data_IF_671803025576
#
_entry.id   IF_671803025576
#
_cell.length_a   1.000
_cell.length_b   1.000
_cell.length_c   1.000
_cell.angle_alpha   90.00
_cell.angle_beta   90.00
_cell.angle_gamma   90.00
#
_symmetry.space_group_name_H-M   'P 1'
#
loop_
_entity.id
_entity.type
_entity.pdbx_description
1 polymer ?
#
# COMPACT_ATOMS: atom_id res chain seq x y z
N UNK A 1 60.62 -8.74 -47.13
CA UNK A 1 61.46 -7.66 -46.63
C UNK A 1 60.98 -7.22 -46.05
N UNK A 2 60.61 -7.43 -44.27
CA UNK A 2 60.89 -6.19 -43.32
C UNK A 2 62.07 -5.69 -42.55
N UNK A 3 62.08 -4.88 -42.76
CA UNK A 3 62.87 -3.93 -41.91
C UNK A 3 63.27 -4.02 -40.21
N UNK A 4 64.19 -4.14 -39.90
CA UNK A 4 64.75 -4.14 -37.83
C UNK A 4 65.16 -2.86 -38.23
N UNK A 5 64.47 -2.65 -36.56
CA UNK A 5 64.70 -1.14 -36.00
C UNK A 5 64.20 -1.95 -34.39
N UNK A 6 64.84 -1.13 -33.46
CA UNK A 6 66.17 -0.90 -32.84
C UNK A 6 65.80 -1.11 -31.01
N UNK A 7 66.76 -1.44 -30.68
CA UNK A 7 66.85 -1.93 -29.17
C UNK A 7 67.63 -0.67 -28.59
N UNK A 8 66.40 0.06 -27.41
CA UNK A 8 68.18 0.33 -27.07
C UNK A 8 66.77 0.65 -25.18
N UNK A 9 68.06 -0.25 -24.63
CA UNK A 9 67.44 -0.37 -22.73
C UNK A 9 68.06 1.47 -22.72
N UNK A 10 67.43 1.69 -21.46
CA UNK A 10 68.31 2.92 -20.27
C UNK A 10 67.52 2.38 -19.19
N UNK A 11 68.58 2.35 -18.14
CA UNK A 11 68.04 1.99 -16.87
C UNK A 11 68.15 3.30 -15.91
N UNK A 12 67.09 2.97 -15.14
CA UNK A 12 66.81 4.19 -13.76
C UNK A 12 67.47 3.66 -12.78
N UNK A 13 68.66 4.51 -12.04
CA UNK A 13 69.48 3.98 -11.27
C UNK A 13 68.55 4.46 -9.65
N UNK A 14 68.79 3.80 -9.10
CA UNK A 14 68.77 4.64 -7.47
C UNK A 14 69.50 5.75 -6.87
N UNK A 15 69.01 6.76 -6.26
CA UNK A 15 69.84 7.55 -5.83
C UNK A 15 68.55 7.93 -4.42
N UNK A 16 68.89 7.51 -3.51
CA UNK A 16 68.39 7.84 -2.08
C UNK A 16 69.01 9.15 -1.66
N UNK A 17 68.18 10.34 -1.50
CA UNK A 17 68.67 11.44 -1.20
C UNK A 17 68.48 12.31 0.32
N UNK A 18 68.50 11.64 1.28
CA UNK A 18 68.61 12.12 2.82
C UNK A 18 68.77 13.64 2.73
N UNK A 19 67.54 14.64 2.97
CA UNK A 19 67.35 15.64 3.30
C UNK A 19 66.91 15.79 4.39
N UNK A 20 67.95 16.23 5.72
CA UNK A 20 67.58 17.21 6.54
C UNK A 20 66.40 17.21 6.95
N UNK A 21 65.64 17.05 7.84
CA UNK A 21 64.27 17.91 8.96
C UNK A 21 64.81 19.44 9.29
N UNK A 22 64.21 20.36 8.81
CA UNK A 22 64.50 21.24 10.00
C UNK A 22 63.21 21.16 10.76
N UNK A 23 63.64 20.90 12.00
CA UNK A 23 62.52 21.59 13.68
C UNK A 23 61.80 22.50 13.41
N UNK A 24 60.63 22.77 12.94
CA UNK A 24 59.25 23.52 13.17
C UNK A 24 58.76 23.41 14.65
N UNK A 25 58.58 24.56 15.16
CA UNK A 25 58.18 24.53 16.69
C UNK A 25 56.43 24.75 16.78
N UNK A 26 55.58 24.60 17.15
CA UNK A 26 54.07 23.89 17.43
C UNK A 26 53.26 25.40 17.41
N UNK A 27 52.98 26.33 16.77
CA UNK A 27 52.09 27.82 16.70
C UNK A 27 51.44 27.80 15.95
N UNK A 28 50.46 27.42 16.08
CA UNK A 28 48.72 28.28 16.00
C UNK A 28 48.24 28.16 14.19
N UNK A 29 47.66 27.02 13.92
CA UNK A 29 47.14 26.86 12.59
C UNK A 29 45.64 26.04 12.64
N UNK A 30 44.90 26.54 13.36
CA UNK A 30 43.84 26.09 13.91
C UNK A 30 43.01 26.53 12.94
N UNK A 31 42.51 26.74 11.59
CA UNK A 31 41.59 27.88 11.39
C UNK A 31 41.19 27.52 9.81
N UNK A 32 40.34 26.99 9.31
CA UNK A 32 39.89 26.97 7.71
C UNK A 32 40.60 25.49 7.20
N UNK A 33 40.00 24.52 8.17
CA UNK A 33 39.36 23.46 6.90
C UNK A 33 37.44 23.56 7.38
N UNK A 34 37.12 23.42 5.73
CA UNK A 34 35.90 23.71 6.09
C UNK A 34 35.22 21.93 6.59
N UNK A 35 33.61 22.33 7.78
CA UNK A 35 33.89 21.22 8.07
C UNK A 35 33.20 19.86 6.73
N UNK A 36 33.67 18.92 7.09
CA UNK A 36 33.31 17.58 6.10
C UNK A 36 31.83 17.65 6.49
N UNK A 37 30.53 17.91 5.43
CA UNK A 37 29.38 17.83 6.23
C UNK A 37 29.35 16.57 5.98
N UNK A 38 29.49 15.03 6.84
CA UNK A 38 28.51 14.01 6.69
C UNK A 38 27.65 14.28 6.85
N UNK A 39 26.15 14.43 5.32
CA UNK A 39 25.28 14.40 5.11
C UNK A 39 24.24 12.87 5.94
N UNK A 40 24.15 13.32 7.60
CA UNK A 40 23.51 12.77 8.66
C UNK A 40 22.49 11.64 7.78
N UNK A 41 21.69 10.93 7.05
CA UNK A 41 20.98 9.92 6.65
C UNK A 41 19.46 10.08 7.67
N UNK A 42 19.77 10.71 8.92
CA UNK A 42 18.59 11.01 9.66
C UNK A 42 17.54 11.62 9.65
N UNK A 43 17.44 12.88 8.51
CA UNK A 43 16.28 13.33 7.83
C UNK A 43 15.28 12.44 7.02
N UNK A 44 15.59 11.60 7.52
CA UNK A 44 14.59 10.38 6.55
C UNK A 44 12.41 10.96 6.83
N UNK A 45 12.49 12.00 7.81
CA UNK A 45 11.01 12.28 8.17
C UNK A 45 10.52 13.04 6.94
N UNK A 46 11.85 14.15 6.59
CA UNK A 46 11.49 15.02 5.36
C UNK A 46 11.35 14.92 4.29
N UNK A 47 11.22 13.21 3.83
CA UNK A 47 11.54 13.03 2.35
C UNK A 47 10.14 12.23 1.37
N UNK A 48 8.95 12.98 1.66
CA UNK A 48 7.73 13.22 1.63
C UNK A 48 7.54 14.13 0.62
N UNK A 49 8.34 13.51 -0.66
CA UNK A 49 8.49 14.80 -2.23
C UNK A 49 7.34 14.94 -2.06
N UNK A 50 7.13 16.33 -3.07
CA UNK A 50 5.85 17.26 -3.05
C UNK A 50 5.25 16.21 -3.91
N UNK A 51 4.06 16.09 -3.74
CA UNK A 51 2.84 15.48 -4.77
C UNK A 51 3.31 15.99 -6.05
N UNK A 52 2.36 15.15 -7.34
CA UNK A 52 2.78 15.52 -8.84
C UNK A 52 1.65 15.79 -9.06
N UNK A 53 1.32 16.90 -10.10
CA UNK A 53 0.70 18.27 -10.50
C UNK A 53 -0.01 17.26 -11.72
N UNK A 54 -0.73 18.06 -12.38
CA UNK A 54 -1.46 17.29 -13.49
C UNK A 54 -0.52 17.74 -14.85
N UNK A 55 0.09 18.69 -14.42
CA UNK A 55 1.13 19.27 -15.78
C UNK A 55 2.59 18.53 -16.03
N UNK A 56 2.78 18.12 -14.42
CA UNK A 56 3.93 17.09 -14.51
C UNK A 56 3.62 15.68 -14.97
N UNK A 57 2.46 15.40 -14.87
CA UNK A 57 1.58 14.08 -15.30
C UNK A 57 1.98 13.96 -17.02
N UNK A 58 1.41 14.89 -17.84
CA UNK A 58 1.48 15.09 -18.93
C UNK A 58 2.98 15.08 -19.70
N UNK A 59 3.82 16.41 -18.92
CA UNK A 59 5.44 16.29 -19.27
C UNK A 59 5.76 14.92 -19.31
N UNK A 60 6.06 14.02 -18.21
CA UNK A 60 6.02 12.68 -17.87
C UNK A 60 6.37 11.48 -19.25
N UNK A 61 4.75 12.21 -19.39
CA UNK A 61 4.27 11.59 -20.79
C UNK A 61 5.07 11.53 -21.82
N UNK A 62 5.00 12.84 -22.66
CA UNK A 62 5.59 13.59 -23.05
C UNK A 62 6.86 13.08 -23.35
N UNK A 63 7.71 13.24 -22.27
CA UNK A 63 9.18 12.90 -22.20
C UNK A 63 9.08 11.31 -22.46
N UNK A 64 8.41 10.78 -21.97
CA UNK A 64 7.87 9.19 -22.49
C UNK A 64 8.40 8.66 -23.89
N UNK A 65 7.31 9.83 -24.08
CA UNK A 65 7.04 9.35 -25.86
C UNK A 65 8.43 9.56 -26.53
N UNK A 66 9.20 10.39 -26.57
CA UNK A 66 10.04 11.08 -27.09
C UNK A 66 11.44 10.20 -26.21
N UNK A 67 11.10 8.74 -25.78
CA UNK A 67 12.12 8.18 -25.46
C UNK A 67 12.97 8.54 -23.97
N UNK A 68 12.72 9.68 -23.40
CA UNK A 68 13.54 9.97 -22.20
C UNK A 68 13.71 8.55 -21.00
N UNK A 69 14.81 8.62 -20.57
CA UNK A 69 14.96 7.45 -19.55
C UNK A 69 14.36 8.11 -18.09
N UNK A 70 13.74 7.47 -17.50
CA UNK A 70 13.29 8.40 -15.87
C UNK A 70 14.34 9.69 -14.92
N UNK A 71 15.62 9.08 -15.51
CA UNK A 71 16.43 9.38 -14.93
C UNK A 71 16.45 11.52 -15.26
N UNK A 72 16.66 11.12 -16.87
CA UNK A 72 16.73 12.42 -17.33
C UNK A 72 15.21 13.35 -17.24
N UNK A 73 14.23 12.54 -17.30
CA UNK A 73 13.20 12.88 -16.98
C UNK A 73 13.11 13.96 -15.47
N UNK A 74 13.10 13.51 -14.26
CA UNK A 74 13.38 13.60 -12.80
C UNK A 74 14.33 14.78 -12.96
N UNK A 75 15.63 14.75 -13.62
CA UNK A 75 16.25 15.94 -13.89
C UNK A 75 15.61 17.54 -14.65
N UNK A 76 14.90 17.04 -15.44
CA UNK A 76 14.26 18.05 -15.85
C UNK A 76 13.10 18.69 -15.49
N UNK A 77 12.36 17.72 -14.32
CA UNK A 77 11.06 17.85 -13.36
C UNK A 77 11.87 18.78 -12.11
N UNK A 78 12.64 18.53 -11.51
CA UNK A 78 13.93 19.27 -11.19
C UNK A 78 13.25 18.98 -9.49
N UNK A 79 12.24 18.59 -8.84
CA UNK A 79 11.31 18.51 -7.97
C UNK A 79 11.00 16.89 -7.49
N UNK A 80 11.50 16.31 -8.57
CA UNK A 80 11.50 14.71 -8.13
C UNK A 80 12.61 13.52 -8.68
N UNK A 81 12.92 12.32 -7.31
CA UNK A 81 13.83 11.74 -7.48
C UNK A 81 13.37 10.52 -9.24
N UNK A 82 14.24 9.74 -9.32
CA UNK A 82 13.76 8.93 -10.71
C UNK A 82 13.26 8.00 -9.99
N UNK A 83 13.36 7.04 -8.67
CA UNK A 83 12.39 6.11 -8.47
C UNK A 83 10.99 6.61 -8.89
N UNK A 84 10.64 7.92 -8.00
CA UNK A 84 9.40 9.06 -7.60
C UNK A 84 8.84 8.69 -9.63
N UNK A 85 9.28 9.32 -10.27
CA UNK A 85 8.83 8.72 -11.60
C UNK A 85 8.61 8.09 -12.50
N UNK A 86 9.53 6.76 -12.15
CA UNK A 86 9.00 5.74 -12.43
C UNK A 86 8.28 5.17 -11.93
N UNK A 87 7.52 5.21 -10.21
CA UNK A 87 6.78 4.81 -9.38
C UNK A 87 5.41 5.53 -10.44
N UNK A 88 5.19 6.69 -10.68
CA UNK A 88 4.27 7.62 -11.36
C UNK A 88 3.91 6.78 -12.43
N UNK A 89 4.90 6.68 -13.26
CA UNK A 89 4.47 7.05 -14.88
C UNK A 89 4.15 5.23 -14.54
N UNK A 90 4.55 4.42 -13.90
CA UNK A 90 3.93 3.09 -14.42
C UNK A 90 2.06 2.66 -13.21
N UNK A 91 2.07 3.51 -12.47
CA UNK A 91 1.15 3.43 -11.40
C UNK A 91 -0.17 4.42 -11.92
N UNK A 92 0.13 5.50 -12.27
CA UNK A 92 -0.96 6.81 -12.76
C UNK A 92 -0.81 7.17 -13.70
N UNK A 93 0.26 6.85 -14.47
CA UNK A 93 0.15 7.60 -15.80
C UNK A 93 -0.26 6.81 -17.07
N UNK A 94 0.58 5.65 -16.98
CA UNK A 94 0.72 4.41 -18.08
C UNK A 94 -0.68 4.13 -17.85
N UNK A 95 -1.81 3.65 -16.44
CA UNK A 95 -2.98 3.20 -16.54
C UNK A 95 -4.16 4.67 -16.76
N UNK A 96 -3.45 5.67 -16.90
CA UNK A 96 -4.56 7.04 -17.09
C UNK A 96 -4.76 6.82 -18.77
N UNK A 97 -3.41 6.79 -19.32
CA UNK A 97 -3.44 6.49 -21.20
C UNK A 97 -3.93 4.90 -21.35
N UNK A 98 -4.23 3.99 -19.84
CA UNK A 98 -5.10 3.00 -19.91
C UNK A 98 -6.40 2.80 -19.86
N UNK A 99 -7.35 4.26 -20.33
CA UNK A 99 -8.95 3.91 -20.93
C UNK A 99 -8.41 3.04 -21.88
N UNK A 100 -7.33 2.20 -22.40
CA UNK A 100 -7.02 1.31 -22.59
C UNK A 100 -7.47 -0.13 -22.04
N UNK A 101 -7.33 -0.04 -20.25
CA UNK A 101 -8.02 -0.89 -19.88
C UNK A 101 -9.47 -0.50 -19.74
N UNK A 102 -9.87 0.00 -19.94
CA UNK A 102 -11.74 0.19 -20.37
C UNK A 102 -12.11 -1.12 -21.52
N UNK A 103 -10.87 -0.50 -22.17
CA UNK A 103 -11.01 -0.88 -23.96
C UNK A 103 -10.80 -2.88 -23.82
N UNK A 104 -9.57 -3.29 -22.53
CA UNK A 104 -9.83 -4.61 -22.06
C UNK A 104 -10.70 -5.13 -21.68
N UNK A 105 -11.96 -4.20 -20.78
CA UNK A 105 -13.05 -4.87 -20.30
C UNK A 105 -13.88 -5.03 -21.31
N UNK A 106 -14.14 -4.12 -22.09
CA UNK A 106 -15.15 -4.08 -23.57
C UNK A 106 -14.61 -4.64 -24.08
N UNK A 107 -13.52 -5.17 -24.92
CA UNK A 107 -13.34 -6.51 -25.87
C UNK A 107 -13.03 -7.92 -24.77
N UNK A 108 -13.59 -8.39 -24.33
CA UNK A 108 -13.09 -9.98 -24.50
C UNK A 108 -13.27 -10.32 -25.66
N UNK A 109 -12.06 -10.38 -26.57
CA UNK A 109 -12.39 -10.61 -27.80
C UNK A 109 -12.84 -11.73 -28.23
N UNK A 110 -13.50 -11.98 -29.31
CA UNK A 110 -14.44 -12.93 -29.72
C UNK A 110 -14.08 -14.64 -29.76
N UNK A 111 -12.55 -14.60 -29.69
CA UNK A 111 -11.25 -15.69 -29.28
C UNK A 111 -11.10 -15.84 -28.20
N UNK A 112 -11.59 -14.90 -27.11
CA UNK A 112 -11.43 -14.81 -25.94
C UNK A 112 -13.11 -15.66 -25.22
N UNK A 113 -13.70 -15.30 -26.15
CA UNK A 113 -15.38 -15.88 -25.61
C UNK A 113 -15.17 -17.43 -25.80
N UNK A 114 -14.84 -17.44 -26.97
CA UNK A 114 -14.99 -19.01 -27.15
C UNK A 114 -13.77 -19.87 -25.85
N UNK A 115 -12.45 -19.18 -25.52
CA UNK A 115 -11.67 -19.84 -24.99
C UNK A 115 -12.77 -19.98 -23.32
N UNK A 116 -13.05 -18.62 -23.01
CA UNK A 116 -13.92 -18.79 -21.82
C UNK A 116 -15.10 -19.99 -22.04
N UNK A 117 -15.98 -19.99 -22.71
CA UNK A 117 -16.71 -20.87 -22.85
C UNK A 117 -16.09 -22.97 -22.72
N UNK A 118 -15.52 -22.84 -23.38
CA UNK A 118 -14.00 -23.90 -23.07
C UNK A 118 -13.64 -24.48 -21.97
N UNK A 119 -13.06 -23.26 -20.96
CA UNK A 119 -12.75 -23.13 -19.76
C UNK A 119 -13.91 -23.52 -18.75
N UNK A 120 -14.73 -22.45 -18.61
CA UNK A 120 -15.96 -23.48 -18.35
C UNK A 120 -16.37 -24.60 -18.52
N UNK A 121 -16.36 -24.90 -19.50
CA UNK A 121 -16.84 -26.67 -19.58
C UNK A 121 -15.57 -27.59 -19.06
N UNK A 122 -14.76 -27.29 -19.14
CA UNK A 122 -13.48 -28.23 -18.78
C UNK A 122 -13.62 -28.12 -17.12
N UNK A 123 -14.01 -26.65 -16.53
CA UNK A 123 -13.63 -26.16 -15.37
C UNK A 123 -14.84 -27.24 -14.55
N UNK A 124 -15.84 -27.45 -15.39
CA UNK A 124 -17.65 -28.21 -15.00
C UNK A 124 -17.08 -30.01 -14.92
N UNK A 125 -16.08 -30.16 -15.29
CA UNK A 125 -15.89 -31.51 -15.60
C UNK A 125 -14.53 -31.72 -14.09
N UNK A 126 -14.16 -30.38 -13.54
CA UNK A 126 -13.58 -30.72 -12.65
C UNK A 126 -11.98 -30.58 -12.92
N UNK A 127 -11.89 -30.58 -13.95
CA UNK A 127 -9.94 -30.07 -14.19
C UNK A 127 -9.47 -29.00 -13.81
N UNK A 128 -8.16 -29.11 -13.35
CA UNK A 128 -7.59 -28.48 -12.66
C UNK A 128 -7.09 -27.34 -14.02
N UNK A 129 -6.64 -25.84 -13.44
CA UNK A 129 -5.94 -24.98 -14.51
C UNK A 129 -5.02 -25.18 -15.23
N UNK A 130 -4.03 -26.27 -14.79
CA UNK A 130 -2.98 -26.77 -15.69
C UNK A 130 -3.11 -27.70 -17.13
N UNK A 131 -4.30 -28.37 -16.47
CA UNK A 131 -4.68 -29.45 -17.00
C UNK A 131 -5.48 -28.97 -18.47
N UNK A 132 -6.34 -27.91 -17.92
CA UNK A 132 -6.96 -27.15 -18.83
C UNK A 132 -5.92 -26.44 -20.01
N UNK A 133 -5.11 -25.73 -19.18
CA UNK A 133 -3.89 -24.88 -20.20
C UNK A 133 -3.46 -26.00 -21.06
N UNK A 134 -2.72 -27.09 -20.52
CA UNK A 134 -1.97 -28.02 -21.74
C UNK A 134 -3.48 -28.43 -22.79
N UNK A 135 -4.41 -28.87 -22.33
CA UNK A 135 -5.83 -29.28 -23.23
C UNK A 135 -6.33 -28.06 -24.71
N UNK A 136 -6.22 -26.81 -24.07
CA UNK A 136 -6.02 -25.78 -25.11
C UNK A 136 -5.05 -24.77 -25.43
N UNK A 137 -3.35 -25.63 -25.35
CA UNK A 137 -2.28 -25.20 -25.67
C UNK A 137 -2.31 -23.61 -25.31
N UNK A 138 -2.76 -22.97 -24.42
CA UNK A 138 -2.51 -21.50 -24.00
C UNK A 138 -1.99 -21.94 -22.11
N UNK A 139 -1.46 -20.71 -22.04
CA UNK A 139 -0.71 -20.41 -20.43
C UNK A 139 -1.59 -20.50 -19.51
N UNK A 140 -0.92 -21.21 -18.31
CA UNK A 140 -1.54 -21.27 -17.47
C UNK A 140 -2.36 -19.96 -16.39
N UNK A 141 -1.55 -18.96 -16.80
CA UNK A 141 -1.78 -17.47 -16.24
C UNK A 141 -3.04 -16.86 -17.07
N UNK A 142 -2.97 -17.28 -18.22
CA UNK A 142 -4.16 -16.81 -19.44
C UNK A 142 -5.32 -17.83 -19.06
N UNK A 143 -5.46 -19.08 -18.78
CA UNK A 143 -6.33 -19.75 -18.11
C UNK A 143 -7.20 -19.14 -16.90
N UNK A 144 -6.12 -19.14 -15.97
CA UNK A 144 -6.58 -17.95 -14.67
C UNK A 144 -7.30 -16.83 -15.02
N UNK A 145 -6.68 -15.77 -15.80
CA UNK A 145 -7.42 -14.38 -16.10
C UNK A 145 -8.57 -15.03 -17.15
N UNK A 146 -8.97 -15.57 -18.12
CA UNK A 146 -10.02 -15.90 -18.78
C UNK A 146 -11.32 -16.60 -17.52
N UNK A 147 -10.81 -17.33 -16.56
CA UNK A 147 -11.93 -17.75 -15.79
C UNK A 147 -12.20 -17.24 -14.53
N UNK A 148 -11.33 -16.13 -14.01
CA UNK A 148 -11.66 -14.70 -13.61
C UNK A 148 -13.00 -13.91 -14.48
N UNK A 149 -12.24 -13.57 -15.35
CA UNK A 149 -13.40 -13.04 -16.31
C UNK A 149 -14.71 -13.39 -16.69
N UNK A 150 -14.88 -14.84 -16.92
CA UNK A 150 -15.71 -15.54 -17.02
C UNK A 150 -16.94 -15.73 -15.37
N UNK A 151 -16.23 -15.28 -14.49
CA UNK A 151 -16.89 -15.20 -13.07
C UNK A 151 -16.56 -16.68 -12.31
N UNK A 152 -16.08 -17.72 -13.57
CA UNK A 152 -15.47 -18.63 -12.39
C UNK A 152 -14.70 -18.13 -11.42
N UNK A 153 -14.94 -17.94 -10.55
CA UNK A 153 -14.50 -17.60 -9.01
C UNK A 153 -13.33 -19.17 -9.10
N UNK A 154 -12.49 -18.95 -9.13
CA UNK A 154 -11.48 -19.96 -8.98
C UNK A 154 -11.40 -20.02 -7.65
N UNK A 155 -11.72 -21.69 -7.30
CA UNK A 155 -12.75 -22.54 -6.13
C UNK A 155 -11.96 -21.84 -5.16
N UNK A 156 -10.90 -20.81 -4.98
CA UNK A 156 -10.63 -20.33 -3.54
C UNK A 156 -11.52 -19.54 -2.89
N UNK A 157 -12.95 -19.23 -3.49
CA UNK A 157 -13.77 -18.22 -2.32
C UNK A 157 -13.84 -19.70 -1.12
N UNK A 158 -12.42 -19.70 -0.24
CA UNK A 158 -12.13 -20.17 0.90
C UNK A 158 -13.19 -20.98 1.21
N UNK A 159 -13.80 -22.54 1.08
CA UNK A 159 -14.88 -22.84 2.10
C UNK A 159 -14.60 -22.56 3.52
N UNK A 160 -15.52 -22.20 3.50
CA UNK A 160 -16.14 -21.63 5.15
C UNK A 160 -15.44 -22.52 5.80
N UNK A 161 -14.72 -21.85 7.08
CA UNK A 161 -14.17 -22.97 8.43
C UNK A 161 -15.18 -23.58 8.86
N UNK A 162 -15.55 -24.58 9.23
CA UNK A 162 -16.34 -25.64 9.66
C UNK A 162 -15.81 -25.45 11.26
N UNK A 163 -16.93 -25.35 12.14
CA UNK A 163 -16.64 -25.49 13.58
C UNK A 163 -16.08 -27.08 14.16
N UNK A 164 -15.77 -28.13 13.43
CA UNK A 164 -15.88 -29.32 13.12
C UNK A 164 -14.20 -28.91 12.68
N UNK A 165 -13.93 -28.62 11.43
CA UNK A 165 -12.72 -28.30 10.80
C UNK A 165 -11.57 -27.65 12.23
N UNK A 166 -12.25 -26.34 12.38
CA UNK A 166 -11.73 -25.29 13.64
C UNK A 166 -11.40 -26.26 14.80
N UNK A 167 -12.23 -27.16 15.23
CA UNK A 167 -11.61 -28.19 15.99
C UNK A 167 -10.52 -29.06 16.36
N UNK A 168 -10.55 -29.75 14.80
CA UNK A 168 -9.29 -30.79 14.32
C UNK A 168 -8.14 -30.14 14.28
N UNK A 169 -8.51 -28.66 13.13
CA UNK A 169 -6.92 -27.82 13.73
C UNK A 169 -6.32 -27.37 15.06
N UNK A 170 -7.19 -27.42 15.63
CA UNK A 170 -6.79 -27.16 17.26
C UNK A 170 -6.03 -28.26 17.82
N UNK A 171 -6.76 -29.43 17.77
CA UNK A 171 -6.15 -30.65 18.08
C UNK A 171 -5.31 -31.11 18.09
N UNK A 172 -4.78 -30.61 16.01
CA UNK A 172 -3.38 -31.12 15.66
C UNK A 172 -2.08 -29.88 15.65
N UNK A 173 -2.88 -28.93 16.52
CA UNK A 173 -1.79 -27.68 16.64
C UNK A 173 -0.95 -28.08 18.11
N UNK A 174 -2.10 -28.56 18.95
CA UNK A 174 -1.86 -29.09 19.97
C UNK A 174 -1.28 -30.29 20.49
N UNK A 175 -1.32 -31.15 19.46
CA UNK A 175 -0.15 -32.08 19.00
C UNK A 175 0.97 -31.46 18.20
N UNK A 176 1.29 -30.51 18.17
CA UNK A 176 3.01 -30.49 17.38
C UNK A 176 2.60 -30.35 16.18
N UNK A 177 1.35 -30.57 15.10
CA UNK A 177 1.54 -31.22 13.97
C UNK A 177 1.71 -29.80 13.00
N UNK A 178 2.57 -29.76 11.83
CA UNK A 178 3.31 -29.04 11.35
C UNK A 178 1.90 -28.13 10.19
N UNK A 179 2.13 -27.50 9.78
CA UNK A 179 0.75 -26.58 8.94
C UNK A 179 0.49 -27.67 7.48
N UNK A 180 1.72 -27.92 6.93
CA UNK A 180 1.51 -28.98 5.71
C UNK A 180 0.75 -29.95 6.07
N UNK A 181 1.08 -31.02 7.28
CA UNK A 181 0.46 -32.09 7.48
C UNK A 181 -1.06 -31.76 8.20
N UNK A 182 -1.52 -30.44 9.01
CA UNK A 182 -3.09 -29.79 8.72
C UNK A 182 -3.28 -29.42 7.71
N UNK A 183 -2.97 -28.97 6.51
CA UNK A 183 -3.66 -28.40 5.31
C UNK A 183 -4.04 -29.96 4.46
N UNK A 184 -2.75 -30.93 4.64
CA UNK A 184 -3.49 -32.32 3.96
C UNK A 184 -4.47 -32.91 4.86
N UNK A 185 -4.52 -32.98 5.51
CA UNK A 185 -5.56 -33.66 6.82
C UNK A 185 -7.23 -33.16 6.22
N UNK A 186 -6.50 -31.35 6.41
CA UNK A 186 -8.19 -30.88 5.88
C UNK A 186 -8.73 -30.83 4.69
N UNK A 187 -7.79 -30.97 3.88
CA UNK A 187 -7.93 -30.51 2.38
C UNK A 187 -8.18 -29.25 1.94
N UNK A 188 -6.86 -28.11 2.70
CA UNK A 188 -6.82 -27.09 2.72
C UNK A 188 -5.97 -26.42 1.89
N UNK A 189 -5.62 -25.12 1.93
CA UNK A 189 -3.67 -24.48 1.55
C UNK A 189 -3.53 -24.58 3.06
N UNK A 190 -2.27 -24.24 3.02
CA UNK A 190 -1.20 -24.05 3.98
C UNK A 190 -1.53 -22.43 4.44
N UNK A 191 -1.71 -22.04 3.49
CA UNK A 191 -2.17 -20.34 3.59
C UNK A 191 -3.52 -20.15 4.30
N UNK A 192 -4.18 -20.88 4.16
CA UNK A 192 -6.05 -20.77 4.81
C UNK A 192 -5.85 -21.37 5.94
N UNK A 193 -4.84 -22.44 6.69
CA UNK A 193 -4.69 -22.78 7.75
C UNK A 193 -4.46 -21.72 8.73
N UNK A 194 -3.15 -21.00 8.29
CA UNK A 194 -2.35 -20.39 9.10
C UNK A 194 -3.10 -18.98 9.33
N UNK A 195 -3.85 -18.45 8.03
CA UNK A 195 -4.63 -16.99 8.14
C UNK A 195 -5.98 -17.50 8.94
N UNK A 196 -6.46 -18.68 9.05
CA UNK A 196 -7.36 -19.11 9.89
C UNK A 196 -7.41 -18.55 12.01
N UNK A 197 -6.23 -18.92 11.35
CA UNK A 197 -5.42 -19.07 13.37
C UNK A 197 -5.30 -18.01 13.63
N UNK A 198 -5.04 -17.52 13.02
CA UNK A 198 -4.41 -15.62 13.00
C UNK A 198 -5.42 -14.73 12.91
N UNK A 199 -6.91 -15.55 12.19
CA UNK A 199 -8.35 -15.11 13.03
C UNK A 199 -8.78 -15.65 14.01
N UNK A 200 -8.81 -16.66 14.66
CA UNK A 200 -9.35 -17.13 15.72
C UNK A 200 -9.02 -16.39 16.83
N UNK A 201 -7.51 -15.98 16.68
CA UNK A 201 -6.60 -15.86 17.77
C UNK A 201 -6.79 -14.27 18.33
N UNK A 202 -7.19 -13.77 16.68
CA UNK A 202 -7.73 -12.41 17.09
C UNK A 202 -9.54 -12.12 17.68
N UNK A 203 -10.10 -13.01 17.65
CA UNK A 203 -11.45 -12.76 17.93
C UNK A 203 -11.81 -13.29 19.23
N UNK A 204 -10.39 -13.95 19.90
CA UNK A 204 -10.38 -14.71 20.98
C UNK A 204 -10.04 -13.31 21.97
N UNK A 205 -9.33 -12.06 21.09
CA UNK A 205 -8.99 -11.16 22.27
C UNK A 205 -7.68 -11.46 22.76
N UNK A 206 -6.52 -12.47 22.48
CA UNK A 206 -5.68 -12.93 23.34
C UNK A 206 -4.24 -12.50 22.12
N UNK A 207 -3.89 -11.27 22.00
CA UNK A 207 -3.12 -11.23 21.31
C UNK A 207 -1.34 -11.56 21.60
N UNK A 208 -1.48 -12.08 23.19
CA UNK A 208 -0.15 -12.79 23.62
C UNK A 208 -0.11 -14.00 23.68
N UNK A 209 -0.71 -14.66 22.99
CA UNK A 209 -0.35 -16.68 23.00
C UNK A 209 -0.04 -16.99 21.35
N UNK A 210 1.19 -16.49 20.68
CA UNK A 210 1.56 -17.26 19.82
C UNK A 210 2.74 -17.76 20.56
N UNK A 211 2.71 -18.62 21.30
CA UNK A 211 3.34 -19.43 21.68
C UNK A 211 4.83 -19.66 21.21
N UNK A 212 6.50 -19.94 21.28
CA UNK A 212 7.18 -20.00 20.39
C UNK A 212 6.99 -21.38 19.79
N UNK A 213 6.78 -20.89 18.19
CA UNK A 213 7.17 -22.40 17.48
C UNK A 213 8.31 -22.81 17.53
N UNK A 214 8.93 -23.94 18.25
CA UNK A 214 10.07 -24.53 17.85
C UNK A 214 10.45 -24.98 16.75
N UNK A 215 11.57 -24.32 16.06
CA UNK A 215 11.95 -24.18 14.74
C UNK A 215 11.15 -23.89 13.40
N UNK A 216 12.01 -22.64 13.06
CA UNK A 216 12.34 -21.77 12.12
C UNK A 216 13.57 -20.84 12.60
N UNK A 217 14.55 -21.49 12.71
CA UNK A 217 16.38 -21.06 13.25
C UNK A 217 16.09 -20.17 11.53
N UNK A 218 16.19 -18.92 11.36
CA UNK A 218 16.97 -18.17 10.12
C UNK A 218 18.10 -18.14 10.26
N UNK A 219 19.10 -18.88 9.78
CA UNK A 219 20.36 -18.79 9.81
C UNK A 219 20.62 -17.18 8.96
N UNK A 220 21.41 -16.63 9.84
CA UNK A 220 21.78 -15.42 9.09
C UNK A 220 23.25 -15.94 7.56
N UNK A 221 23.29 -14.88 7.05
CA UNK A 221 23.98 -15.17 5.76
C UNK A 221 25.33 -14.97 6.53
N UNK A 222 26.63 -15.83 6.24
CA UNK A 222 27.98 -15.89 6.60
C UNK A 222 28.84 -14.58 6.12
N UNK A 223 29.27 -13.80 6.84
CA UNK A 223 30.06 -12.83 7.03
C UNK A 223 30.98 -12.69 8.04
N UNK A 224 31.78 -13.12 8.60
CA UNK A 224 33.71 -12.86 8.79
C UNK A 224 33.02 -12.07 10.30
N UNK A 225 33.17 -12.70 11.68
CA UNK A 225 34.10 -12.34 12.15
C UNK A 225 34.02 -13.23 13.76
N UNK A 226 34.23 -14.69 14.30
CA UNK A 226 33.50 -15.52 15.45
C UNK A 226 34.60 -14.70 16.28
N UNK A 227 34.01 -13.33 17.22
CA UNK A 227 34.61 -13.13 18.21
C UNK A 227 33.45 -12.96 19.42
N UNK A 228 33.87 -14.07 20.47
CA UNK A 228 33.44 -14.43 21.01
C UNK A 228 33.12 -12.87 22.16
N UNK A 229 31.74 -12.68 22.46
CA UNK A 229 31.63 -11.61 23.78
C UNK A 229 32.30 -12.05 24.85
N UNK A 230 33.02 -10.55 25.64
CA UNK A 230 33.90 -11.18 26.55
C UNK A 230 32.54 -11.24 27.60
N UNK A 231 32.34 -12.01 29.27
CA UNK A 231 31.55 -11.37 30.04
C UNK A 231 31.63 -10.10 30.38
N UNK A 232 32.54 -9.23 30.17
CA UNK A 232 32.77 -7.76 30.48
C UNK A 232 31.89 -7.09 29.40
N UNK A 233 32.53 -7.16 28.14
CA UNK A 233 31.40 -6.63 27.21
C UNK A 233 30.03 -6.78 27.47
N UNK A 234 29.67 -7.92 28.14
CA UNK A 234 28.47 -8.45 28.39
C UNK A 234 27.17 -7.31 28.96
N UNK A 235 28.88 -7.43 30.21
CA UNK A 235 28.14 -6.49 31.47
C UNK A 235 27.76 -5.32 31.48
N UNK A 236 29.18 -4.31 30.33
CA UNK A 236 29.21 -3.11 30.21
C UNK A 236 27.48 -2.86 28.96
N UNK A 237 27.41 -3.76 28.77
CA UNK A 237 25.93 -3.28 27.72
C UNK A 237 24.48 -3.67 28.70
N UNK A 238 24.80 -4.53 29.77
CA UNK A 238 23.49 -4.42 31.14
C UNK A 238 23.41 -3.11 31.52
N UNK A 239 25.25 -2.48 32.29
CA UNK A 239 25.03 -0.74 32.55
C UNK A 239 24.84 -0.03 31.27
N UNK A 240 24.55 -0.21 30.64
CA UNK A 240 24.08 1.21 29.54
C UNK A 240 22.49 0.89 29.10
N UNK A 241 22.24 -0.13 29.55
CA UNK A 241 20.93 -0.62 29.81
C UNK A 241 20.43 0.14 31.30
N UNK A 242 21.02 1.62 31.42
CA UNK A 242 20.26 2.54 32.53
C UNK A 242 18.75 2.73 32.88
N UNK A 243 18.08 2.50 33.74
CA UNK A 243 16.45 3.26 33.95
C UNK A 243 16.09 4.02 32.97
N UNK A 244 15.81 4.08 32.16
CA UNK A 244 14.90 4.63 30.87
C UNK A 244 13.64 5.33 31.34
N UNK A 245 13.89 6.31 32.13
CA UNK A 245 12.47 7.21 32.76
C UNK A 245 11.35 6.91 32.36
N UNK A 246 10.52 6.65 33.01
CA UNK A 246 8.94 6.27 33.12
C UNK A 246 8.28 7.25 33.15
N UNK A 247 8.46 8.26 31.89
CA UNK A 247 7.80 9.28 31.52
C UNK A 247 7.18 9.52 30.21
N UNK A 248 7.43 8.38 29.52
CA UNK A 248 6.84 8.16 28.19
C UNK A 248 5.14 8.44 28.41
N UNK A 249 4.78 9.99 28.23
CA UNK A 249 2.99 9.60 27.85
C UNK A 249 2.83 8.54 26.77
N UNK A 250 2.69 7.52 27.19
CA UNK A 250 2.39 6.78 26.04
C UNK A 250 0.99 6.83 25.71
N UNK A 251 0.72 6.66 24.02
CA UNK A 251 -0.25 6.99 23.60
C UNK A 251 -1.75 6.26 24.25
N UNK A 252 -2.49 6.71 24.37
CA UNK A 252 -3.43 6.19 25.02
C UNK A 252 -3.82 4.26 24.35
N UNK A 253 -3.86 3.02 25.14
CA UNK A 253 -3.93 2.20 24.36
C UNK A 253 -4.85 2.13 23.52
N UNK A 254 -4.74 1.61 21.84
CA UNK A 254 -5.47 1.80 20.95
C UNK A 254 -6.87 1.09 21.16
N UNK A 255 -7.93 2.66 21.19
CA UNK A 255 -8.70 2.20 21.94
C UNK A 255 -9.76 0.97 21.43
N UNK A 256 -9.90 0.14 22.62
CA UNK A 256 -10.66 -1.43 21.88
C UNK A 256 -12.12 -0.73 21.14
N UNK A 257 -12.37 -1.33 20.28
CA UNK A 257 -13.72 -0.81 19.20
C UNK A 257 -14.92 -1.33 20.19
N UNK A 258 -15.08 -0.07 21.20
CA UNK A 258 -16.27 -0.54 21.94
C UNK A 258 -17.52 -0.28 21.41
N UNK A 259 -18.00 -1.69 21.64
CA UNK A 259 -19.65 -2.25 20.60
C UNK A 259 -20.47 -0.87 21.29
N UNK A 260 -21.45 -0.92 20.45
CA UNK A 260 -22.38 -0.07 20.52
C UNK A 260 -23.49 -0.39 21.52
N UNK A 261 -24.26 -0.30 22.60
CA UNK A 261 -25.20 -0.74 23.63
C UNK A 261 -26.38 0.03 23.48
N UNK A 262 -27.38 -0.89 23.15
CA UNK A 262 -29.01 -0.53 23.04
C UNK A 262 -29.24 1.33 23.41
N UNK A 263 -28.44 1.06 24.61
CA UNK A 263 -28.81 2.93 25.14
C UNK A 263 -28.34 3.93 24.37
N UNK A 264 -27.00 3.64 24.37
CA UNK A 264 -26.38 4.70 22.96
C UNK A 264 -26.87 4.90 21.71
N UNK A 265 -27.90 3.36 21.30
CA UNK A 265 -28.57 3.67 19.77
C UNK A 265 -29.90 4.54 20.22
N UNK A 266 -30.41 4.32 20.98
CA UNK A 266 -31.60 4.58 21.16
C UNK A 266 -31.52 6.77 21.57
N UNK A 267 -30.59 6.66 22.05
CA UNK A 267 -30.03 8.10 22.57
C UNK A 267 -29.64 8.66 21.16
N UNK A 268 -28.52 8.07 20.05
CA UNK A 268 -28.61 8.79 18.86
C UNK A 268 -29.79 9.06 18.29
N UNK A 269 -30.94 8.17 17.92
CA UNK A 269 -32.16 8.46 17.58
C UNK A 269 -32.63 9.34 17.86
N UNK A 270 -32.70 9.61 19.10
CA UNK A 270 -33.50 10.72 19.95
C UNK A 270 -32.09 12.17 19.58
N UNK A 271 -31.48 12.33 19.74
CA UNK A 271 -30.23 13.31 19.57
C UNK A 271 -30.23 13.63 18.09
N UNK A 272 -30.60 13.31 17.01
CA UNK A 272 -30.02 13.13 15.76
C UNK A 272 -31.44 14.27 15.03
N UNK A 273 -32.49 14.20 15.79
CA UNK A 273 -33.85 15.65 15.65
C UNK A 273 -33.05 16.61 15.88
N UNK A 274 -32.26 17.07 17.26
CA UNK A 274 -32.23 18.28 17.68
C UNK A 274 -30.42 18.75 17.74
N UNK A 275 -29.57 18.03 17.71
CA UNK A 275 -28.11 18.47 17.71
C UNK A 275 -27.74 17.87 16.68
N UNK A 276 -26.33 18.59 16.59
CA UNK A 276 -25.52 18.20 15.00
C UNK A 276 -24.47 17.04 15.52
N UNK A 277 -24.06 16.37 14.94
CA UNK A 277 -23.04 14.91 14.70
C UNK A 277 -21.79 15.19 15.73
N UNK A 278 -21.01 16.50 15.75
CA UNK A 278 -20.28 16.57 16.63
C UNK A 278 -20.97 17.19 18.08
N UNK A 279 -21.79 17.67 17.98
CA UNK A 279 -22.72 17.19 19.89
C UNK A 279 -22.62 16.19 20.39
N UNK A 280 -23.57 15.51 19.01
CA UNK A 280 -24.40 13.97 19.66
C UNK A 280 -22.46 13.56 20.17
N UNK A 281 -21.30 13.22 19.22
CA UNK A 281 -20.36 12.65 19.21
C UNK A 281 -19.19 13.29 20.44
N UNK A 282 -19.49 14.87 20.96
CA UNK A 282 -18.87 14.93 22.23
C UNK A 282 -20.12 14.81 23.51
N UNK A 283 -21.48 14.21 23.40
CA UNK A 283 -22.25 14.53 24.43
C UNK A 283 -22.07 12.16 25.18
N UNK A 284 -21.80 11.88 23.62
CA UNK A 284 -21.74 10.22 23.95
C UNK A 284 -20.40 9.73 24.23
N UNK A 285 -18.90 11.16 24.33
CA UNK A 285 -17.68 10.72 24.44
C UNK A 285 -17.69 9.46 23.56
N UNK A 286 -17.95 9.88 22.11
CA UNK A 286 -17.36 8.84 20.91
C UNK A 286 -16.90 9.59 19.58
N UNK A 287 -15.66 9.25 18.85
CA UNK A 287 -15.86 10.53 17.75
C UNK A 287 -16.72 10.20 16.95
N UNK A 288 -16.53 11.54 15.95
CA UNK A 288 -17.95 12.13 15.27
C UNK A 288 -17.41 10.95 13.80
N UNK A 289 -16.32 10.21 13.30
CA UNK A 289 -16.29 9.30 12.42
C UNK A 289 -17.60 7.85 12.96
N UNK A 290 -17.00 7.56 14.22
CA UNK A 290 -17.67 6.63 14.75
C UNK A 290 -19.61 7.22 14.59
N UNK A 291 -19.80 8.06 15.24
CA UNK A 291 -21.45 8.88 15.10
C UNK A 291 -22.15 8.06 13.85
N UNK A 292 -20.89 9.09 13.06
CA UNK A 292 -21.49 9.16 11.42
C UNK A 292 -21.16 7.78 10.74
N UNK A 293 -20.53 6.70 11.35
CA UNK A 293 -20.78 5.31 10.43
C UNK A 293 -21.78 4.80 11.65
N UNK A 294 -21.98 4.64 12.74
CA UNK A 294 -23.68 4.30 13.11
C UNK A 294 -24.97 4.66 12.68
N UNK A 295 -24.93 6.22 12.76
CA UNK A 295 -26.17 6.46 12.00
C UNK A 295 -26.31 6.11 10.22
N UNK A 296 -25.08 5.62 9.95
CA UNK A 296 -25.11 5.18 8.30
C UNK A 296 -25.80 3.81 8.46
N UNK A 297 -25.13 2.97 9.80
CA UNK A 297 -25.16 1.58 9.21
C UNK A 297 -27.22 1.33 10.24
N UNK A 298 -28.01 2.25 10.95
CA UNK A 298 -29.04 2.52 11.61
C UNK A 298 -29.64 3.07 10.35
N UNK A 299 -29.52 3.19 9.07
CA UNK A 299 -30.45 3.97 8.65
C UNK A 299 -30.84 5.67 8.37
N UNK A 300 -30.32 5.92 9.02
CA UNK A 300 -30.78 6.94 10.14
C UNK A 300 -30.12 8.39 9.47
N UNK A 301 -28.95 8.06 8.60
CA UNK A 301 -28.85 9.13 7.94
C UNK A 301 -29.67 9.25 6.71
N UNK A 302 -30.69 10.23 7.23
CA UNK A 302 -31.59 10.94 6.34
C UNK A 302 -30.85 10.91 5.06
N UNK A 303 -31.87 10.01 4.13
CA UNK A 303 -31.66 9.28 2.74
C UNK A 303 -30.66 10.76 2.00
N UNK A 304 -29.33 10.06 2.16
CA UNK A 304 -28.16 11.11 1.27
C UNK A 304 -28.60 10.07 0.44
N UNK A 305 -29.44 10.30 -0.73
CA UNK A 305 -29.53 9.95 -1.75
C UNK A 305 -28.29 9.59 -2.14
N UNK A 306 -28.14 8.31 -2.50
CA UNK A 306 -26.89 8.10 -2.49
C UNK A 306 -25.92 9.18 -3.79
N UNK A 307 -24.87 9.82 -3.86
CA UNK A 307 -24.68 11.09 -4.34
C UNK A 307 -24.46 10.93 -6.21
N UNK A 308 -24.83 9.35 -6.68
CA UNK A 308 -25.08 8.63 -8.16
C UNK A 308 -26.40 8.33 -8.59
N UNK A 309 -27.54 8.56 -7.54
CA UNK A 309 -28.84 7.89 -7.75
C UNK A 309 -29.85 8.52 -7.89
N UNK A 310 -30.09 10.03 -7.37
CA UNK A 310 -30.87 11.19 -7.78
C UNK A 310 -30.75 11.76 -8.55
N UNK A 311 -29.49 11.85 -9.43
CA UNK A 311 -29.99 12.68 -10.96
C UNK A 311 -31.93 12.51 -11.58
N UNK A 312 -32.26 12.81 -10.92
CA UNK A 312 -33.99 13.14 -10.96
C UNK A 312 -33.88 14.32 -12.20
N UNK A 313 -33.79 14.77 -13.18
CA UNK A 313 -33.90 15.52 -13.98
C UNK A 313 -34.06 16.84 -13.68
N UNK A 314 -35.67 16.98 -12.70
CA UNK A 314 -36.07 18.11 -11.64
C UNK A 314 -34.60 19.11 -10.90
N UNK A 315 -33.36 18.06 -10.65
CA UNK A 315 -32.48 18.73 -9.84
C UNK A 315 -31.21 19.46 -10.71
N UNK A 316 -31.59 19.05 -11.93
CA UNK A 316 -30.02 19.58 -12.92
C UNK A 316 -30.90 20.87 -13.20
N UNK A 317 -32.41 21.00 -13.75
CA UNK A 317 -33.10 22.13 -14.21
C UNK A 317 -32.93 22.80 -12.88
N UNK A 318 -33.28 23.12 -11.17
CA UNK A 318 -32.73 23.58 -10.28
C UNK A 318 -31.57 24.54 -10.46
N UNK A 319 -30.25 23.57 -10.74
CA UNK A 319 -28.87 24.28 -10.75
C UNK A 319 -28.80 24.85 -11.92
N UNK A 320 -29.34 24.60 -13.02
CA UNK A 320 -29.43 25.62 -14.17
C UNK A 320 -29.83 27.01 -14.37
N UNK A 321 -31.57 26.86 -13.83
CA UNK A 321 -32.14 28.39 -13.52
C UNK A 321 -31.25 29.17 -12.39
N UNK A 322 -31.04 28.30 -11.46
CA UNK A 322 -30.75 28.97 -10.06
C UNK A 322 -29.23 29.85 -9.66
N UNK A 323 -28.51 28.64 -10.84
CA UNK A 323 -26.98 29.32 -10.46
C UNK A 323 -26.74 30.85 -11.03
N UNK A 324 -27.18 31.14 -12.14
CA UNK A 324 -26.99 32.54 -12.32
C UNK A 324 -27.21 33.59 -11.67
N UNK A 325 -28.07 33.21 -10.25
CA UNK A 325 -28.86 33.72 -9.19
C UNK A 325 -28.37 34.25 -8.16
N UNK A 326 -28.20 32.76 -7.79
CA UNK A 326 -27.66 32.02 -6.53
C UNK A 326 -26.02 31.78 -6.14
N UNK A 327 -25.91 32.26 -4.82
CA UNK A 327 -24.21 31.24 -4.52
C UNK A 327 -24.08 30.18 -4.71
N UNK A 328 -23.22 29.89 -5.09
CA UNK A 328 -23.18 27.71 -4.79
C UNK A 328 -23.52 27.50 -3.51
N UNK A 329 -23.44 27.66 -2.64
CA UNK A 329 -23.76 27.68 -1.12
C UNK A 329 -25.48 27.80 -1.03
N UNK A 330 -26.17 28.53 -1.40
CA UNK A 330 -27.71 28.72 -1.29
C UNK A 330 -28.23 27.36 -2.65
N UNK A 331 -27.43 27.16 -3.48
CA UNK A 331 -27.70 26.41 -4.43
C UNK A 331 -27.68 24.63 -3.47
N UNK A 332 -26.63 24.59 -3.22
CA UNK A 332 -26.59 23.16 -2.66
C UNK A 332 -27.29 23.01 -1.24
N UNK A 333 -27.95 24.10 -0.21
CA UNK A 333 -28.63 24.09 0.72
C UNK A 333 -30.24 23.46 0.03
N UNK A 334 -30.59 24.60 -1.05
CA UNK A 334 -31.71 24.23 -1.46
C UNK A 334 -32.08 22.37 -1.97
N UNK A 335 -30.92 21.99 -2.87
CA UNK A 335 -30.62 20.69 -3.13
C UNK A 335 -30.23 19.39 -1.93
N UNK A 336 -30.33 20.06 -1.26
CA UNK A 336 -29.58 19.20 0.16
C UNK A 336 -28.84 18.25 -0.11
N UNK A 337 -27.31 19.25 -0.69
CA UNK A 337 -26.42 18.74 -1.16
C UNK A 337 -24.94 19.64 -0.55
N UNK A 338 -24.00 18.93 -0.64
CA UNK A 338 -22.90 19.21 -0.34
C UNK A 338 -22.35 20.32 -1.70
N UNK A 339 -21.69 21.73 -1.63
CA UNK A 339 -21.12 22.05 -2.49
C UNK A 339 -20.25 22.17 -3.56
N UNK A 340 -20.00 20.99 -3.47
CA UNK A 340 -18.88 20.27 -3.97
C UNK A 340 -20.10 19.01 -4.94
N UNK A 341 -20.20 18.93 -4.56
CA UNK A 341 -21.43 18.16 -5.15
C UNK A 341 -22.07 18.91 -6.31
N UNK A 342 -23.07 19.89 -6.13
CA UNK A 342 -23.69 21.05 -6.78
C UNK A 342 -22.61 21.44 -7.71
N UNK A 343 -21.75 21.82 -7.62
CA UNK A 343 -20.39 22.49 -8.49
C UNK A 343 -20.15 21.01 -9.66
N UNK A 344 -20.30 19.96 -8.84
CA UNK A 344 -19.94 18.25 -9.87
C UNK A 344 -20.68 17.89 -11.07
N UNK A 345 -21.88 18.34 -10.64
CA UNK A 345 -23.39 18.16 -11.38
C UNK A 345 -23.07 19.68 -12.39
N UNK A 346 -23.19 20.36 -12.19
CA UNK A 346 -22.87 21.33 -13.22
C UNK A 346 -21.79 21.49 -14.06
N UNK A 347 -20.80 20.79 -13.80
CA UNK A 347 -19.44 21.05 -14.78
C UNK A 347 -19.29 19.37 -15.42
N UNK A 348 -20.24 18.46 -14.50
CA UNK A 348 -20.80 17.56 -15.82
C UNK A 348 -21.96 18.14 -17.08
N UNK A 349 -22.83 18.56 -16.43
CA UNK A 349 -23.79 19.11 -17.45
C UNK A 349 -23.07 20.15 -18.66
N UNK A 350 -22.12 21.09 -18.34
CA UNK A 350 -22.01 22.24 -18.76
C UNK A 350 -21.04 21.58 -20.20
N UNK A 351 -20.17 20.08 -19.80
CA UNK A 351 -19.64 19.44 -20.80
C UNK A 351 -20.73 18.86 -21.99
N UNK A 352 -21.77 18.61 -21.52
CA UNK A 352 -22.70 17.66 -22.51
C UNK A 352 -23.44 18.75 -23.38
N UNK A 353 -23.28 19.89 -22.91
CA UNK A 353 -24.10 21.05 -23.72
C UNK A 353 -23.59 21.33 -25.08
N UNK A 354 -23.98 20.66 -26.34
CA UNK A 354 -23.33 20.93 -27.84
C UNK A 354 -23.33 22.82 -28.06
N UNK A 355 -22.64 23.08 -28.41
CA UNK A 355 -22.65 24.50 -28.97
C UNK A 355 -23.62 25.10 -29.52
#
# INVERSE_FOLDING_TARGET
MPSKMLVLNQAASSLTRRVAAPCFHPIVLAKFLPPIIYRTTSDAAGRRGRPYTKAEDELILRYRKEGLSYANIAKKLGAHGTGSVGNRYREHIAYRDSQHQDRLRARVRPENRALMTKIEEESGKGKRNFEIARDLEISVDKVRYLARLSGLRSGHQGRLWTAQESRELRDMRAKGARWGAIAIALGRSVSSVKQHVLWENRDAGDSTNLGPCPNNATFPPPARSRRKWTEKELTEVRELQGPCLNNATFPPPARSRRKWTEKELTEVRELQAQQTVPEIAQRLQRTVPSIRQCLFRQNLLRKMAPPFLADTLGSEVVILRERERLKWQEVADRLGRTMDSSRGIYRSWARRRPD
#
